data_IF_501114957226
#
_entry.id   IF_501114957226
#
_cell.length_a   1.000
_cell.length_b   1.000
_cell.length_c   1.000
_cell.angle_alpha   90.00
_cell.angle_beta   90.00
_cell.angle_gamma   90.00
#
_symmetry.space_group_name_H-M   'P 1'
#
loop_
_entity.id
_entity.type
_entity.pdbx_description
1 polymer ?
#
# COMPACT_ATOMS: atom_id res chain seq x y z
N UNK A 1 -25.57 -4.91 1.93
CA UNK A 1 -24.46 -4.00 2.19
C UNK A 1 -24.82 -3.58 3.73
N UNK A 2 -23.93 -3.83 4.65
CA UNK A 2 -24.80 -4.10 6.01
C UNK A 2 -24.04 -2.80 6.95
N UNK A 3 -24.56 -1.59 6.87
CA UNK A 3 -24.47 -0.35 7.51
C UNK A 3 -24.27 -0.26 9.24
N UNK A 4 -24.52 -1.67 9.54
CA UNK A 4 -24.38 -2.15 11.06
C UNK A 4 -22.62 -2.38 11.53
N UNK A 5 -21.92 -2.67 10.32
CA UNK A 5 -20.79 -3.21 10.77
C UNK A 5 -19.97 -1.67 10.57
N UNK A 6 -20.08 -0.43 10.19
CA UNK A 6 -19.07 0.69 9.86
C UNK A 6 -19.49 0.79 11.05
N UNK A 7 -20.98 1.47 11.58
CA UNK A 7 -21.31 2.06 12.82
C UNK A 7 -20.87 1.23 14.35
N UNK A 8 -20.71 -0.18 13.99
CA UNK A 8 -20.11 -0.79 15.01
C UNK A 8 -18.34 -0.63 15.32
N UNK A 9 -17.55 -0.51 14.15
CA UNK A 9 -16.19 0.05 13.79
C UNK A 9 -16.26 1.76 14.18
N UNK A 10 -16.91 2.68 14.47
CA UNK A 10 -16.65 3.76 15.35
C UNK A 10 -17.12 4.08 16.12
N UNK A 11 -17.88 2.84 17.04
CA UNK A 11 -18.10 2.42 18.42
C UNK A 11 -17.00 2.00 18.82
N UNK A 12 -16.35 0.82 18.22
CA UNK A 12 -14.99 0.81 18.57
C UNK A 12 -13.87 2.00 18.95
N UNK A 13 -13.52 2.38 17.75
CA UNK A 13 -12.95 3.58 17.52
C UNK A 13 -13.05 4.76 18.93
N UNK A 14 -13.90 5.21 19.14
CA UNK A 14 -14.93 5.50 19.79
C UNK A 14 -14.26 4.89 21.07
N UNK A 15 -14.68 4.31 21.54
CA UNK A 15 -14.55 3.22 23.07
C UNK A 15 -13.20 3.13 23.61
N UNK A 16 -12.21 2.60 22.67
CA UNK A 16 -10.61 2.05 22.83
C UNK A 16 -9.98 2.96 22.25
N UNK A 17 -8.41 3.02 23.29
CA UNK A 17 -7.54 3.43 22.51
C UNK A 17 -7.02 2.30 21.81
N UNK A 18 -6.23 2.70 20.12
CA UNK A 18 -5.74 1.27 19.09
C UNK A 18 -5.03 0.09 20.04
N UNK A 19 -4.07 0.46 21.08
CA UNK A 19 -3.47 -0.88 21.96
C UNK A 19 -4.37 -1.28 22.82
N UNK A 20 -5.81 -0.73 23.26
CA UNK A 20 -6.37 -1.27 24.15
C UNK A 20 -7.18 -2.26 23.01
N UNK A 21 -7.41 -1.86 22.16
CA UNK A 21 -8.28 -3.11 21.15
C UNK A 21 -7.71 -4.15 20.63
N UNK A 22 -5.92 -3.89 20.36
CA UNK A 22 -5.20 -4.78 20.02
C UNK A 22 -4.97 -6.15 21.29
N UNK A 23 -5.21 -5.54 22.44
CA UNK A 23 -4.73 -6.59 23.48
C UNK A 23 -6.17 -7.32 23.55
N UNK A 24 -7.45 -6.68 23.17
CA UNK A 24 -8.60 -7.51 24.02
C UNK A 24 -8.77 -8.56 22.50
N UNK A 25 -8.08 -8.13 21.18
CA UNK A 25 -9.23 -8.64 20.08
C UNK A 25 -7.75 -9.44 19.64
N UNK A 26 -6.60 -9.41 19.38
CA UNK A 26 -5.75 -10.34 19.40
C UNK A 26 -5.31 -9.80 17.65
N UNK A 27 -4.00 -10.23 17.33
CA UNK A 27 -3.35 -9.97 15.99
C UNK A 27 -4.28 -10.14 15.04
N UNK A 28 -5.08 -11.25 14.68
CA UNK A 28 -5.48 -11.62 13.53
C UNK A 28 -6.60 -10.59 13.88
N UNK A 29 -7.79 -10.63 14.60
CA UNK A 29 -8.99 -9.82 14.63
C UNK A 29 -8.61 -8.50 14.27
N UNK A 30 -7.54 -8.12 15.02
CA UNK A 30 -6.97 -6.36 15.01
C UNK A 30 -6.93 -6.16 13.80
N UNK A 31 -5.93 -7.66 12.51
CA UNK A 31 -5.86 -6.95 11.41
C UNK A 31 -6.97 -6.78 10.28
N UNK A 32 -8.18 -7.80 10.58
CA UNK A 32 -9.21 -7.74 10.25
C UNK A 32 -10.00 -6.42 9.92
N UNK A 33 -10.42 -5.77 11.37
CA UNK A 33 -10.32 -4.54 11.79
C UNK A 33 -9.68 -3.16 11.18
N UNK A 34 -8.86 -3.37 11.46
CA UNK A 34 -7.93 -2.08 10.31
C UNK A 34 -8.26 -2.39 9.04
N UNK A 35 -8.13 -3.60 8.27
CA UNK A 35 -8.77 -3.36 7.00
C UNK A 35 -9.88 -3.27 6.61
N UNK A 36 -10.65 -3.24 7.44
CA UNK A 36 -12.37 -3.15 7.25
C UNK A 36 -12.05 -1.37 7.12
N UNK A 37 -11.57 -0.79 8.41
CA UNK A 37 -11.60 0.53 8.78
C UNK A 37 -10.46 1.34 7.82
N UNK A 38 -9.57 1.03 7.32
CA UNK A 38 -8.87 1.52 5.90
C UNK A 38 -10.12 1.56 4.86
N UNK A 39 -10.50 0.36 3.86
CA UNK A 39 -11.32 0.24 2.95
C UNK A 39 -12.77 0.35 3.12
N UNK A 40 -12.95 1.64 4.17
CA UNK A 40 -14.63 1.76 4.41
C UNK A 40 -15.09 2.51 3.36
N UNK A 41 -16.53 1.81 2.93
CA UNK A 41 -17.03 2.70 1.80
C UNK A 41 -17.41 4.05 1.94
N UNK A 42 -17.28 4.44 2.96
CA UNK A 42 -17.66 5.82 3.33
C UNK A 42 -16.90 6.53 3.68
N UNK A 43 -15.56 5.92 3.15
CA UNK A 43 -14.35 7.50 2.96
C UNK A 43 -14.20 7.88 4.48
N UNK A 44 -14.28 7.78 5.27
CA UNK A 44 -14.27 8.23 6.85
C UNK A 44 -12.55 8.36 6.94
N UNK A 45 -12.20 9.11 7.14
CA UNK A 45 -10.94 9.45 7.33
C UNK A 45 -10.51 9.14 8.61
N UNK A 46 -11.29 9.55 9.41
CA UNK A 46 -11.64 9.40 11.05
C UNK A 46 -10.83 7.82 11.19
N UNK A 47 -11.50 6.45 10.58
CA UNK A 47 -11.41 5.26 10.65
C UNK A 47 -10.00 5.03 10.19
N UNK A 48 -10.25 5.45 8.89
CA UNK A 48 -8.49 5.41 8.09
C UNK A 48 -7.09 5.52 9.03
N UNK A 49 -7.45 7.23 9.77
CA UNK A 49 -6.25 7.43 10.55
C UNK A 49 -6.12 6.82 12.32
N UNK A 50 -7.53 5.90 12.76
CA UNK A 50 -7.86 4.99 13.75
C UNK A 50 -7.04 3.60 12.88
N UNK A 51 -6.59 3.07 12.10
CA UNK A 51 -6.72 1.79 11.56
C UNK A 51 -5.14 1.94 11.56
N UNK A 52 -4.66 2.99 10.59
CA UNK A 52 -3.17 3.43 11.29
C UNK A 52 -2.54 3.00 12.73
N UNK A 53 -3.25 3.61 13.53
CA UNK A 53 -2.68 3.80 15.06
C UNK A 53 -2.64 2.07 14.98
N UNK A 54 -3.83 1.58 14.81
CA UNK A 54 -4.14 0.06 15.53
C UNK A 54 -2.75 -0.28 14.78
N UNK A 55 -2.80 -0.41 13.40
CA UNK A 55 -1.74 -1.45 12.99
C UNK A 55 -0.06 -0.92 13.62
N UNK A 56 -0.07 0.28 13.75
CA UNK A 56 1.14 0.87 14.64
C UNK A 56 1.24 0.02 15.95
N UNK A 57 0.15 -0.06 16.61
CA UNK A 57 0.08 -0.82 17.78
C UNK A 57 0.31 -2.35 17.64
N UNK A 58 -0.29 -2.85 16.66
CA UNK A 58 -0.12 -4.18 16.31
C UNK A 58 1.46 -4.31 16.53
N UNK A 59 1.97 -3.58 15.59
CA UNK A 59 3.60 -4.08 15.11
C UNK A 59 4.26 -4.00 16.38
N UNK A 60 3.90 -2.41 17.50
CA UNK A 60 4.89 -2.95 18.31
C UNK A 60 4.71 -3.40 19.12
N UNK A 61 2.87 -4.64 19.88
CA UNK A 61 2.66 -5.44 20.59
C UNK A 61 3.07 -7.41 20.02
N UNK A 62 3.31 -7.06 19.00
CA UNK A 62 3.57 -8.20 18.34
C UNK A 62 4.47 -7.99 17.49
N UNK A 63 5.45 -8.31 17.91
CA UNK A 63 6.87 -7.95 16.73
C UNK A 63 7.37 -9.53 16.02
N UNK A 64 7.40 -10.33 16.75
CA UNK A 64 7.79 -11.65 15.97
C UNK A 64 6.71 -11.72 14.84
N UNK A 65 5.27 -11.87 15.01
CA UNK A 65 4.61 -11.95 14.10
C UNK A 65 4.48 -11.07 13.11
N UNK A 66 4.40 -9.76 13.01
CA UNK A 66 4.57 -8.66 12.35
C UNK A 66 6.01 -8.55 11.83
N UNK A 67 7.09 -9.26 12.00
CA UNK A 67 8.29 -9.52 11.12
C UNK A 67 7.79 -10.71 10.66
N UNK A 68 7.36 -11.52 10.81
CA UNK A 68 7.42 -13.02 10.17
C UNK A 68 6.86 -12.77 8.54
N UNK A 69 5.74 -11.82 8.10
CA UNK A 69 5.86 -11.28 6.47
C UNK A 69 5.94 -9.75 6.11
N UNK A 70 6.72 -9.50 5.12
CA UNK A 70 6.36 -8.27 4.48
C UNK A 70 5.63 -7.24 3.93
N UNK A 71 4.33 -8.14 3.65
CA UNK A 71 3.11 -7.69 3.45
C UNK A 71 2.84 -6.44 5.15
N UNK A 72 2.78 -7.19 6.17
CA UNK A 72 2.68 -6.17 7.76
C UNK A 72 3.28 -5.04 7.15
N UNK A 73 4.84 -4.72 6.63
CA UNK A 73 4.98 -3.53 6.85
C UNK A 73 4.45 -2.89 5.29
N UNK A 74 4.05 -3.50 4.39
CA UNK A 74 3.33 -3.11 3.16
C UNK A 74 1.91 -2.53 3.48
N UNK A 75 0.91 -3.23 4.17
CA UNK A 75 -0.34 -2.67 4.53
C UNK A 75 -0.09 -1.23 5.26
N UNK A 76 1.51 -1.04 6.25
CA UNK A 76 1.28 -0.32 6.92
C UNK A 76 1.61 1.17 5.90
N UNK A 77 2.74 0.48 5.50
CA UNK A 77 2.58 1.75 3.83
C UNK A 77 1.73 2.42 3.20
N UNK A 78 1.03 1.07 2.70
CA UNK A 78 -0.71 1.44 2.55
C UNK A 78 -1.60 2.22 2.82
N UNK A 79 -1.64 2.25 4.21
CA UNK A 79 -2.34 3.00 5.40
C UNK A 79 -1.72 4.54 5.75
N UNK A 80 -0.41 4.73 5.78
CA UNK A 80 0.06 5.72 5.45
C UNK A 80 -0.02 6.58 4.05
N UNK A 81 -0.11 5.90 2.81
CA UNK A 81 -0.52 6.85 1.65
C UNK A 81 -2.11 6.89 2.03
N UNK A 82 -2.99 6.25 2.28
CA UNK A 82 -4.22 6.70 2.22
C UNK A 82 -4.33 7.89 3.39
N UNK A 83 -3.66 7.77 4.45
CA UNK A 83 -3.51 9.07 5.46
C UNK A 83 -2.78 10.34 5.06
N UNK A 84 -1.73 10.20 3.74
CA UNK A 84 -0.99 11.10 3.02
C UNK A 84 0.54 11.76 4.11
N UNK A 85 0.15 10.40 4.71
CA UNK A 85 1.81 10.37 5.57
C UNK A 85 2.98 9.92 4.80
N UNK A 86 3.43 10.78 3.54
CA UNK A 86 4.36 10.73 2.81
C UNK A 86 5.79 10.03 2.82
N UNK A 87 6.75 10.54 4.62
CA UNK A 87 7.46 10.03 4.78
C UNK A 87 7.45 8.35 5.70
N UNK A 88 6.81 8.26 6.44
CA UNK A 88 6.62 6.95 6.93
C UNK A 88 5.76 6.14 5.74
N UNK A 89 4.97 6.31 4.93
CA UNK A 89 4.84 5.89 3.93
C UNK A 89 6.21 5.05 2.99
N UNK A 90 6.86 6.15 2.77
CA UNK A 90 8.18 5.36 2.03
C UNK A 90 8.79 4.49 3.34
N UNK A 91 8.93 4.58 4.28
CA UNK A 91 10.06 3.60 5.56
C UNK A 91 9.26 2.45 5.54
N UNK A 92 8.02 2.40 5.34
CA UNK A 92 7.35 1.35 5.34
C UNK A 92 7.74 0.21 4.64
N UNK A 93 7.44 0.75 3.35
CA UNK A 93 7.81 0.35 2.48
C UNK A 93 9.02 -0.34 1.75
N UNK A 94 10.21 0.44 2.28
CA UNK A 94 11.71 0.06 2.78
C UNK A 94 11.30 -0.95 2.83
N UNK A 95 11.13 -1.03 4.75
CA UNK A 95 11.39 -1.88 5.87
C UNK A 95 11.16 -3.57 5.03
N UNK A 96 9.82 -3.35 4.20
CA UNK A 96 9.00 -4.51 3.90
C UNK A 96 9.95 -5.12 2.70
N UNK A 97 10.66 -4.08 1.67
CA UNK A 97 11.01 -4.55 0.71
C UNK A 97 12.69 -5.40 1.17
N UNK A 98 13.24 -4.92 2.03
CA UNK A 98 14.43 -5.27 3.00
C UNK A 98 14.33 -7.41 3.76
N UNK A 99 13.00 -7.12 3.42
CA UNK A 99 12.46 -8.47 4.18
C UNK A 99 11.91 -9.33 3.21
N UNK A 100 11.76 -9.36 2.02
CA UNK A 100 11.53 -10.06 0.52
C UNK A 100 13.08 -10.00 -0.23
N UNK A 101 13.05 -11.11 -0.87
CA UNK A 101 13.87 -11.62 -2.07
C UNK A 101 13.35 -12.51 -2.79
N UNK A 102 13.27 -12.36 -4.02
CA UNK A 102 12.63 -11.90 -4.98
C UNK A 102 11.77 -10.65 -4.43
N UNK A 103 11.65 -9.36 -4.88
CA UNK A 103 11.05 -8.83 -4.54
C UNK A 103 9.60 -8.93 -5.18
N UNK A 104 8.36 -8.56 -4.70
CA UNK A 104 7.13 -8.71 -5.34
C UNK A 104 6.98 -7.53 -6.08
N UNK A 105 6.40 -7.39 -7.35
CA UNK A 105 5.91 -6.70 -8.05
C UNK A 105 5.06 -5.47 -7.79
N UNK A 106 3.77 -5.50 -6.95
CA UNK A 106 3.28 -4.89 -6.23
C UNK A 106 3.96 -4.16 -5.41
N UNK A 107 4.80 -4.23 -4.77
CA UNK A 107 5.66 -3.92 -3.40
C UNK A 107 6.63 -3.12 -4.15
N UNK A 108 7.20 -3.29 -4.97
CA UNK A 108 8.19 -2.45 -6.44
C UNK A 108 7.78 -0.82 -6.85
N UNK A 109 6.11 -1.17 -7.54
CA UNK A 109 5.35 -0.30 -7.95
C UNK A 109 5.12 0.39 -6.94
N UNK A 110 4.80 -0.09 -5.38
CA UNK A 110 4.38 1.08 -4.57
C UNK A 110 5.02 1.63 -4.02
N UNK A 111 6.27 1.69 -3.81
CA UNK A 111 7.75 1.97 -3.34
C UNK A 111 8.03 3.34 -4.61
N UNK A 112 7.89 3.19 -5.64
CA UNK A 112 7.84 3.42 -7.08
C UNK A 112 7.19 4.83 -6.84
N UNK A 113 5.98 5.17 -6.23
CA UNK A 113 5.04 5.60 -6.49
C UNK A 113 5.25 6.69 -5.15
N UNK A 114 6.13 6.28 -4.34
CA UNK A 114 6.64 7.18 -3.41
C UNK A 114 7.72 8.58 -3.83
N UNK A 115 8.16 8.46 -5.10
CA UNK A 115 8.52 9.92 -5.88
C UNK A 115 7.47 10.77 -5.91
N UNK A 116 5.97 10.43 -5.80
CA UNK A 116 4.83 11.56 -6.27
C UNK A 116 3.82 11.93 -4.57
N UNK A 117 4.94 12.49 -4.52
CA UNK A 117 4.73 13.07 -3.02
C UNK A 117 5.02 14.91 -3.05
N UNK A 118 4.13 16.05 -1.65
CA UNK A 118 4.58 17.19 -1.88
C UNK A 118 5.68 17.03 -1.42
N UNK A 119 6.24 18.47 -1.84
CA UNK A 119 7.73 18.80 -1.91
C UNK A 119 8.64 18.13 -2.18
N UNK A 120 10.00 17.68 -1.39
CA UNK A 120 10.79 16.95 -1.97
C UNK A 120 10.48 15.48 -1.48
N UNK A 121 10.72 15.04 -2.65
CA UNK A 121 10.24 13.06 -2.36
C UNK A 121 11.21 12.64 -2.18
N UNK A 122 11.39 11.51 -1.12
CA UNK A 122 12.19 10.47 -0.87
C UNK A 122 12.47 9.72 -1.78
N UNK A 123 12.38 9.59 -3.12
CA UNK A 123 12.92 8.94 -4.31
C UNK A 123 12.62 9.20 -5.36
N UNK A 124 13.54 9.94 -6.24
CA UNK A 124 13.61 10.60 -7.40
C UNK A 124 12.89 9.76 -8.53
N UNK A 125 12.41 10.67 -9.71
CA UNK A 125 11.57 9.64 -10.64
C UNK A 125 12.64 9.20 -11.37
N UNK A 126 13.81 8.87 -11.42
CA UNK A 126 14.69 7.79 -12.43
C UNK A 126 14.61 6.80 -11.46
N UNK A 127 14.62 6.65 -10.23
CA UNK A 127 14.76 5.66 -9.26
C UNK A 127 13.37 5.08 -9.08
N UNK A 128 12.61 5.54 -9.20
CA UNK A 128 11.40 4.86 -9.58
C UNK A 128 11.52 4.43 -10.83
N UNK A 129 11.41 4.95 -11.80
CA UNK A 129 11.71 4.17 -13.18
C UNK A 129 12.28 2.60 -13.22
N UNK A 130 13.43 2.51 -12.53
CA UNK A 130 14.11 1.69 -12.52
C UNK A 130 13.19 0.59 -11.41
N UNK A 131 12.69 1.17 -10.56
CA UNK A 131 11.64 0.05 -10.01
C UNK A 131 10.91 -0.39 -10.55
N UNK A 132 9.49 0.35 -10.98
CA UNK A 132 8.83 0.11 -12.26
C UNK A 132 9.48 -1.02 -13.24
N UNK A 133 10.16 -1.16 -13.45
CA UNK A 133 11.04 -1.37 -14.91
C UNK A 133 11.27 -2.94 -14.17
N UNK A 134 11.55 -3.26 -12.92
CA UNK A 134 11.90 -4.54 -12.41
C UNK A 134 10.68 -4.84 -11.97
N UNK A 135 9.82 -4.50 -11.80
CA UNK A 135 8.59 -4.64 -11.46
C UNK A 135 7.18 -5.31 -12.88
N UNK A 136 7.99 -4.78 -13.77
CA UNK A 136 7.12 -5.27 -15.14
C UNK A 136 8.00 -5.93 -15.69
N UNK A 137 9.47 -6.12 -15.22
CA UNK A 137 10.52 -7.29 -16.17
C UNK A 137 9.76 -8.42 -17.04
N UNK A 138 9.14 -9.15 -15.97
CA UNK A 138 8.45 -10.67 -16.85
C UNK A 138 7.33 -9.94 -17.49
N UNK A 139 6.00 -9.70 -16.68
CA UNK A 139 4.94 -9.35 -16.71
C UNK A 139 4.87 -7.79 -16.65
N UNK A 140 3.95 -7.24 -18.18
CA UNK A 140 3.61 -5.74 -17.98
C UNK A 140 2.26 -5.62 -17.43
N UNK A 141 2.07 -5.44 -16.05
CA UNK A 141 1.15 -5.63 -15.45
C UNK A 141 0.49 -3.50 -15.42
N UNK A 142 -0.82 -4.11 -15.47
CA UNK A 142 -1.29 -2.53 -16.03
C UNK A 142 -0.75 -1.16 -15.21
N UNK A 143 -0.78 -1.24 -13.80
CA UNK A 143 -0.53 -0.26 -13.27
C UNK A 143 0.72 0.28 -12.91
N UNK A 144 1.98 -1.04 -13.55
CA UNK A 144 3.10 -0.52 -13.41
C UNK A 144 3.56 0.09 -14.63
N UNK A 145 2.60 -0.36 -16.09
CA UNK A 145 2.74 0.20 -17.30
C UNK A 145 2.71 1.96 -17.00
N UNK A 146 1.55 2.15 -16.31
CA UNK A 146 0.52 2.93 -16.20
C UNK A 146 1.55 4.01 -15.86
N UNK A 147 1.92 3.55 -14.54
CA UNK A 147 2.95 4.43 -13.87
C UNK A 147 4.42 4.84 -14.33
N UNK A 148 4.66 4.24 -15.34
CA UNK A 148 6.09 4.10 -16.20
C UNK A 148 5.28 5.21 -17.28
N UNK A 149 4.20 5.22 -17.94
CA UNK A 149 4.23 6.37 -18.92
C UNK A 149 4.07 7.86 -17.86
N UNK A 150 3.51 7.30 -16.49
CA UNK A 150 3.34 9.10 -15.99
C UNK A 150 4.58 10.14 -15.49
N UNK A 151 5.76 8.50 -15.22
CA UNK A 151 7.01 9.30 -14.58
C UNK A 151 7.88 10.00 -16.16
N UNK A 152 7.42 8.90 -17.64
CA UNK A 152 8.26 9.08 -18.65
C UNK A 152 7.64 11.05 -18.85
N UNK A 153 6.52 11.01 -18.72
CA UNK A 153 5.85 12.23 -18.94
C UNK A 153 6.11 13.57 -18.42
N UNK A 154 6.44 13.24 -17.36
CA UNK A 154 6.98 13.89 -15.97
C UNK A 154 8.46 14.32 -16.29
N UNK A 155 9.44 13.41 -16.61
CA UNK A 155 10.77 14.53 -17.17
C UNK A 155 10.58 14.86 -18.74
N UNK A 156 9.78 14.45 -18.87
CA UNK A 156 9.89 15.47 -20.39
C UNK A 156 10.24 14.31 -21.73
N UNK A 157 10.56 13.14 -20.93
CA UNK A 157 10.53 12.48 -22.48
C UNK A 157 9.67 11.76 -23.20
N UNK A 158 9.13 12.50 -23.99
CA UNK A 158 8.19 11.55 -25.25
C UNK A 158 8.40 10.47 -25.65
N UNK A 159 9.06 9.85 -25.99
CA UNK A 159 9.50 9.03 -26.66
C UNK A 159 9.34 7.60 -26.16
N UNK A 160 9.35 7.50 -24.76
CA UNK A 160 9.48 6.78 -23.71
C UNK A 160 7.75 6.94 -23.16
N UNK A 161 7.45 8.04 -23.09
CA UNK A 161 5.79 8.26 -22.85
C UNK A 161 5.34 7.78 -23.95
N UNK A 162 4.90 7.63 -24.97
CA UNK A 162 4.42 6.95 -26.26
C UNK A 162 5.00 5.41 -26.17
N UNK A 163 5.79 5.38 -26.12
CA UNK A 163 6.21 3.73 -26.18
C UNK A 163 5.28 2.75 -24.96
N UNK A 164 5.02 3.76 -24.05
CA UNK A 164 4.14 3.05 -22.89
C UNK A 164 3.04 2.89 -22.91
N UNK A 165 2.63 4.33 -23.79
CA UNK A 165 0.91 4.21 -24.20
C UNK A 165 0.58 3.20 -25.21
N UNK A 166 1.75 3.22 -26.16
CA UNK A 166 0.47 2.13 -26.97
C UNK A 166 1.12 0.86 -26.57
N UNK A 167 1.79 0.09 -25.36
CA UNK A 167 1.95 -0.99 -24.64
C UNK A 167 0.58 -0.89 -23.62
N UNK A 168 0.45 -0.06 -23.05
CA UNK A 168 -0.87 0.09 -22.27
C UNK A 168 -1.89 -0.06 -23.07
N UNK A 169 -2.04 0.24 -24.34
CA UNK A 169 -3.40 0.42 -25.24
C UNK A 169 -3.68 -0.91 -25.10
N UNK A 170 -2.48 -1.73 -25.70
CA UNK A 170 -2.66 -3.55 -26.06
C UNK A 170 -3.14 -4.09 -24.22
N UNK A 171 -2.80 -3.71 -23.05
CA UNK A 171 -3.50 -4.51 -22.46
C UNK A 171 -3.99 -3.69 -21.33
N UNK A 172 -4.53 -2.99 -21.56
CA UNK A 172 -5.58 -2.29 -20.50
C UNK A 172 -7.02 -2.92 -20.08
N UNK A 173 -7.15 -3.84 -21.09
CA UNK A 173 -8.78 -4.60 -21.15
C UNK A 173 -8.70 -5.40 -20.20
N UNK A 174 -7.36 -6.37 -20.88
CA UNK A 174 -7.17 -7.79 -20.71
C UNK A 174 -6.18 -8.20 -19.80
N UNK A 175 -5.56 -7.49 -19.89
CA UNK A 175 -3.72 -7.38 -18.86
C UNK A 175 -3.89 -7.90 -17.54
N UNK A 176 -2.55 -8.60 -16.91
CA UNK A 176 -2.46 -8.93 -15.76
C UNK A 176 -2.26 -7.44 -14.93
N UNK A 177 -3.16 -7.46 -13.45
CA UNK A 177 -2.69 -6.53 -12.81
C UNK A 177 -2.02 -7.01 -11.78
N UNK A 178 -1.62 -6.13 -10.84
CA UNK A 178 -1.22 -6.16 -9.86
C UNK A 178 -1.89 -6.73 -8.42
N UNK A 179 -1.13 -7.33 -8.10
CA UNK A 179 -2.52 -7.85 -6.31
C UNK A 179 -2.51 -7.02 -5.87
N UNK A 180 -3.13 -6.68 -4.75
CA UNK A 180 -3.29 -5.56 -3.52
C UNK A 180 -2.33 -5.65 -2.59
N UNK A 181 -2.25 -5.06 -1.94
CA UNK A 181 -1.03 -4.84 -0.82
C UNK A 181 -1.74 -5.30 0.16
N UNK A 182 -3.07 -5.32 0.63
CA UNK A 182 -3.88 -5.53 1.33
C UNK A 182 -4.46 -7.47 1.22
N UNK A 183 -3.78 -7.56 0.47
CA UNK A 183 -4.34 -9.45 -0.02
C UNK A 183 -3.61 -10.14 0.93
N UNK A 184 -4.56 -10.41 1.99
CA UNK A 184 -4.55 -11.48 3.00
C UNK A 184 -4.74 -13.37 2.76
N UNK A 185 -5.19 -13.06 1.63
CA UNK A 185 -6.32 -14.35 1.61
C UNK A 185 -5.75 -15.81 1.56
N UNK A 186 -3.80 -15.22 1.34
CA UNK A 186 -3.14 -16.84 1.70
C UNK A 186 -2.40 -16.82 2.81
N UNK A 187 -2.57 -15.93 3.94
CA UNK A 187 -2.59 -15.45 5.27
C UNK A 187 -3.06 -16.02 6.56
N UNK A 188 -4.47 -16.05 6.63
CA UNK A 188 -5.68 -15.71 7.43
C UNK A 188 -6.02 -17.20 7.31
#
# INVERSE_FOLDING_TARGET
MNYNIYEELKKQAACFKPLQLVEISGFNKSLETALSMLNNEEWEESLQEYATYLLEAMRRKYPEKWNSSWRYDALLGYAYHITLKYEERYLAYKRSLDKVSPAPPELLVALARCCIAPGKPPLSEAEAILLVKEAIKTTPYVEGIELLKGLYKSIGNKKEQEYWEDVLSKISKNGPHLPPLEDFSNEI
#
